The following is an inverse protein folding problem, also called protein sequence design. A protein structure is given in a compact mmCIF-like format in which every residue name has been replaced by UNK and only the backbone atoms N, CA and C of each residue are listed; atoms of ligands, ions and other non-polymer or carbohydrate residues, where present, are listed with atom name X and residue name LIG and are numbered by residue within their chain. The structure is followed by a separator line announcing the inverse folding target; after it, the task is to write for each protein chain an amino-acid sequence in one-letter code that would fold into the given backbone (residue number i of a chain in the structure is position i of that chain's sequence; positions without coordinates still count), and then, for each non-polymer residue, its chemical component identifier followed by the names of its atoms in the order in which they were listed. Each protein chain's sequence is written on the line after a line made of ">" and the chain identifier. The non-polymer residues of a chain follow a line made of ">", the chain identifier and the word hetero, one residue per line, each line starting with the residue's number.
data_IF_254230467372
#
_entry.id   IF_254230467372
#
_cell.length_a   1.000
_cell.length_b   1.000
_cell.length_c   1.000
_cell.angle_alpha   90.00
_cell.angle_beta   90.00
_cell.angle_gamma   90.00
#
_symmetry.space_group_name_H-M   'P 1'
#
loop_
_entity.id
_entity.type
_entity.pdbx_description
1 polymer ?
#
# COMPACT_ATOMS: atom_id res chain seq x y z
N UNK A 1 8.43 8.35 21.39
CA UNK A 1 8.39 8.96 19.76
C UNK A 1 8.47 8.18 19.00
N UNK A 2 7.90 7.45 18.26
CA UNK A 2 7.66 7.12 17.31
C UNK A 2 7.99 7.37 16.06
N UNK A 3 8.59 7.13 15.29
CA UNK A 3 8.96 7.96 13.77
C UNK A 3 8.34 7.63 13.00
N UNK A 4 8.51 8.50 11.63
CA UNK A 4 7.47 7.74 10.51
C UNK A 4 8.30 6.31 9.82
N UNK A 5 9.32 6.03 9.90
CA UNK A 5 9.65 4.80 9.83
C UNK A 5 9.43 3.47 10.66
N UNK A 6 9.40 4.17 11.90
CA UNK A 6 8.57 2.42 12.58
C UNK A 6 7.33 2.38 12.43
N UNK A 7 6.24 3.68 11.88
CA UNK A 7 5.23 3.42 11.90
C UNK A 7 4.58 3.10 10.18
N UNK A 8 5.37 2.77 9.17
CA UNK A 8 5.27 2.99 8.11
C UNK A 8 5.69 1.36 7.95
N UNK A 9 6.52 0.48 8.95
CA UNK A 9 6.94 -0.73 9.11
C UNK A 9 5.79 -1.62 9.71
N UNK A 10 4.93 -0.61 10.94
CA UNK A 10 3.63 -0.96 11.36
C UNK A 10 2.64 -1.61 10.73
N UNK A 11 2.15 -0.29 9.53
CA UNK A 11 1.15 -0.41 8.73
C UNK A 11 1.78 -1.38 7.37
N UNK A 12 2.88 -1.70 7.16
CA UNK A 12 3.21 -2.86 6.62
C UNK A 12 3.17 -3.93 7.11
N UNK A 13 3.44 -4.11 7.68
CA UNK A 13 3.05 -5.44 9.10
C UNK A 13 1.84 -6.07 9.21
N UNK A 14 0.65 -4.77 9.39
CA UNK A 14 -0.77 -5.10 9.25
C UNK A 14 -0.99 -5.50 8.18
N UNK A 15 -0.72 -4.50 7.30
CA UNK A 15 -0.93 -5.12 5.39
C UNK A 15 -1.01 -6.63 5.60
N UNK A 16 0.60 -7.00 5.74
CA UNK A 16 0.71 -8.65 5.66
C UNK A 16 -0.14 -9.25 6.39
N UNK A 17 -0.17 -9.17 7.41
CA UNK A 17 -0.61 -10.11 8.67
C UNK A 17 -2.80 -10.26 7.97
N UNK A 18 -2.92 -9.36 7.42
CA UNK A 18 -4.36 -9.41 6.02
C UNK A 18 -3.68 -10.08 5.34
N UNK A 19 -2.80 -10.57 5.03
CA UNK A 19 -2.28 -11.19 3.78
C UNK A 19 -1.86 -10.92 2.63
N UNK A 20 -1.97 -9.65 2.51
CA UNK A 20 -1.41 -8.45 0.98
C UNK A 20 0.04 -8.45 1.31
N UNK A 21 0.68 -8.71 -0.50
CA UNK A 21 2.36 -8.87 -0.26
C UNK A 21 2.74 -7.71 -0.14
N UNK A 22 2.83 -6.72 1.03
CA UNK A 22 2.92 -5.50 1.00
C UNK A 22 4.20 -4.88 1.53
N UNK A 23 5.22 -4.24 0.87
CA UNK A 23 6.36 -3.78 1.06
C UNK A 23 6.70 -2.06 0.79
N UNK A 24 7.57 -1.67 1.59
CA UNK A 24 8.21 0.23 1.13
C UNK A 24 8.41 0.41 -0.01
N UNK A 25 9.35 -0.64 -1.08
CA UNK A 25 10.09 -0.17 -1.71
C UNK A 25 9.98 -1.67 -2.94
N UNK A 26 10.16 -1.48 -4.21
CA UNK A 26 9.78 -2.44 -5.31
C UNK A 26 10.66 -3.11 -5.01
N UNK A 27 12.24 -2.93 -4.62
CA UNK A 27 13.19 -3.40 -4.55
C UNK A 27 13.00 -5.02 -3.76
N UNK A 28 12.17 -4.63 -2.37
CA UNK A 28 11.69 -5.49 -1.45
C UNK A 28 11.00 -6.77 -2.07
N UNK A 29 10.05 -6.11 -3.10
CA UNK A 29 9.41 -7.20 -3.77
C UNK A 29 9.91 -8.63 -4.37
N UNK A 30 9.72 -9.42 -4.18
CA UNK A 30 9.91 -10.45 -4.55
C UNK A 30 9.36 -11.49 -5.87
N UNK A 31 7.86 -10.76 -5.57
CA UNK A 31 7.13 -11.70 -6.97
C UNK A 31 5.96 -10.48 -7.02
N UNK A 32 5.52 -10.35 -8.17
CA UNK A 32 4.15 -9.77 -8.67
C UNK A 32 2.89 -10.57 -7.81
N UNK A 33 1.68 -10.02 -7.85
CA UNK A 33 1.12 -8.60 -7.79
C UNK A 33 2.22 -8.22 -6.00
N UNK A 34 1.79 -7.10 -6.33
CA UNK A 34 2.63 -5.94 -4.87
C UNK A 34 1.40 -5.53 -4.31
N UNK A 35 1.85 -4.75 -3.36
CA UNK A 35 1.26 -3.65 -2.59
C UNK A 35 2.32 -2.47 -2.30
N UNK A 36 2.84 -1.39 -2.65
CA UNK A 36 3.34 -0.33 -1.95
C UNK A 36 3.32 0.39 -1.28
N UNK A 37 3.55 0.79 -0.53
CA UNK A 37 3.10 1.79 0.63
C UNK A 37 4.01 3.12 0.93
N UNK A 38 3.33 4.46 0.42
CA UNK A 38 3.78 5.41 0.29
C UNK A 38 3.47 6.24 1.43
N UNK A 39 4.49 6.98 2.31
CA UNK A 39 3.82 7.99 3.32
C UNK A 39 3.35 9.28 2.94
N UNK A 40 2.29 9.68 3.06
CA UNK A 40 1.67 10.85 2.34
C UNK A 40 2.20 12.01 3.79
N UNK A 41 1.25 12.05 4.68
CA UNK A 41 0.97 12.71 5.47
C UNK A 41 1.15 12.27 6.96
N UNK A 42 1.60 12.66 7.56
CA UNK A 42 1.48 12.15 9.57
C UNK A 42 0.66 13.07 10.01
N UNK A 43 -0.30 13.26 11.00
CA UNK A 43 -1.03 14.08 11.65
C UNK A 43 -0.84 13.60 13.26
N UNK A 44 -0.64 14.42 13.93
CA UNK A 44 -0.41 14.19 15.76
C UNK A 44 -2.00 14.83 16.16
N UNK A 45 -2.25 13.35 16.49
CA UNK A 45 -3.73 13.39 17.58
C UNK A 45 -4.03 13.87 18.79
N UNK A 46 -3.93 15.34 18.85
CA UNK A 46 -3.87 16.22 19.69
C UNK A 46 -5.21 15.40 20.56
N UNK A 47 -6.05 15.57 20.48
CA UNK A 47 -7.07 15.03 21.48
C UNK A 47 -7.19 13.82 22.53
N UNK A 48 -6.43 12.95 21.79
CA UNK A 48 -6.01 11.39 22.72
C UNK A 48 -4.33 11.81 22.97
N UNK A 49 -3.39 12.60 22.28
CA UNK A 49 -2.32 13.41 23.02
C UNK A 49 -1.08 11.74 23.26
N UNK A 50 -1.75 11.20 22.35
CA UNK A 50 -0.67 9.42 22.24
C UNK A 50 -1.05 9.08 21.38
N UNK A 51 -1.49 9.52 20.40
CA UNK A 51 -1.75 8.44 18.51
C UNK A 51 -1.15 9.86 17.43
N UNK A 52 -1.06 9.15 16.51
CA UNK A 52 -0.96 9.66 15.19
C UNK A 52 -1.28 8.99 14.15
N UNK A 53 -2.13 9.88 13.32
CA UNK A 53 -2.74 9.60 12.07
C UNK A 53 -2.23 9.71 10.93
N UNK A 54 -1.79 8.14 10.11
CA UNK A 54 -0.57 8.47 9.19
C UNK A 54 -1.99 7.91 7.95
N UNK A 55 -1.48 9.09 6.92
CA UNK A 55 -2.29 8.58 5.44
C UNK A 55 -1.09 8.22 5.01
N UNK A 56 -1.53 7.30 3.97
CA UNK A 56 -0.33 6.49 3.14
C UNK A 56 -1.34 6.34 1.90
N UNK A 57 0.13 6.45 0.55
CA UNK A 57 -0.71 6.10 -0.20
C UNK A 57 -0.31 5.11 -0.69
N UNK A 58 -1.70 4.04 -1.62
CA UNK A 58 -1.32 2.40 -1.65
C UNK A 58 -1.59 2.05 -3.37
N UNK A 59 -0.10 1.92 -3.98
CA UNK A 59 -0.21 1.35 -5.25
C UNK A 59 -0.05 -0.37 -5.11
N UNK A 60 -1.07 -1.28 -5.95
CA UNK A 60 -1.16 -2.09 -5.99
C UNK A 60 -0.74 -1.95 -7.90
N UNK A 61 0.55 -3.19 -7.22
CA UNK A 61 0.87 -3.07 -9.10
C UNK A 61 1.19 -4.87 -9.53
N UNK A 62 0.06 -4.70 -10.49
CA UNK A 62 0.02 -6.15 -11.24
C UNK A 62 1.36 -6.65 -11.94
N UNK A 63 1.07 -8.20 -11.82
CA UNK A 63 2.09 -8.78 -12.81
C UNK A 63 2.02 -8.52 -14.37
N UNK A 64 3.24 -8.65 -15.18
CA UNK A 64 2.60 -8.01 -16.44
C UNK A 64 2.98 -9.72 -17.12
N UNK A 65 1.66 -9.92 -17.40
CA UNK A 65 1.67 -11.34 -17.97
C UNK A 65 1.38 -11.39 -19.39
N UNK A 66 2.20 -10.08 -19.76
CA UNK A 66 1.58 -9.88 -21.60
C UNK A 66 0.42 -9.60 -22.04
N UNK A 67 -0.52 -10.80 -21.11
CA UNK A 67 -2.26 -10.06 -21.55
C UNK A 67 -2.70 -9.13 -21.14
N UNK A 68 -3.29 -7.89 -21.43
CA UNK A 68 -3.29 -6.79 -20.82
C UNK A 68 -4.48 -6.47 -20.01
N UNK A 69 -5.76 -7.44 -20.18
CA UNK A 69 -6.91 -7.49 -19.73
C UNK A 69 -7.15 -8.60 -18.48
N UNK A 70 -6.13 -9.22 -18.33
CA UNK A 70 -6.32 -10.51 -16.96
C UNK A 70 -5.42 -9.83 -16.22
N UNK A 71 -4.46 -8.61 -16.32
CA UNK A 71 -3.48 -8.24 -15.17
C UNK A 71 -4.64 -7.41 -14.04
N UNK A 72 -5.24 -7.03 -14.38
CA UNK A 72 -5.93 -6.08 -13.11
C UNK A 72 -7.03 -7.27 -12.33
N UNK A 73 -7.34 -8.86 -13.26
CA UNK A 73 -8.23 -9.43 -12.21
C UNK A 73 -7.07 -10.01 -11.45
N UNK A 74 -5.78 -9.85 -11.14
CA UNK A 74 -5.15 -10.57 -10.43
C UNK A 74 -5.14 -9.72 -9.31
N UNK A 75 -5.45 -8.33 -9.47
CA UNK A 75 -5.53 -7.25 -8.09
C UNK A 75 -6.87 -7.23 -7.17
N UNK A 76 -8.15 -8.32 -7.98
CA UNK A 76 -9.61 -7.91 -7.53
C UNK A 76 -9.09 -8.69 -6.42
N UNK A 77 -8.67 -9.78 -6.07
CA UNK A 77 -8.28 -9.99 -4.43
C UNK A 77 -7.55 -9.34 -3.66
N UNK A 78 -6.84 -8.69 -4.07
CA UNK A 78 -5.62 -7.87 -3.00
C UNK A 78 -6.96 -6.44 -2.75
N UNK A 79 -7.83 -5.93 -3.60
CA UNK A 79 -8.93 -4.44 -3.47
C UNK A 79 -9.38 -5.56 -2.89
N UNK A 80 -10.41 -6.65 -2.72
CA UNK A 80 -11.19 -7.01 -1.94
C UNK A 80 -11.16 -7.34 -0.01
N UNK A 81 -9.67 -7.59 -0.12
CA UNK A 81 -9.12 -7.59 1.31
C UNK A 81 -9.13 -6.21 1.54
N UNK A 82 -8.68 -4.86 0.68
CA UNK A 82 -8.15 -3.80 1.50
C UNK A 82 -9.44 -2.79 1.87
N UNK A 83 -11.07 -3.34 0.91
CA UNK A 83 -11.94 -2.98 1.10
C UNK A 83 -12.59 -3.57 2.27
N UNK A 84 -12.34 -5.32 2.76
CA UNK A 84 -12.78 -5.41 3.75
C UNK A 84 -12.36 -6.00 5.18
N UNK A 85 -10.87 -5.08 5.48
CA UNK A 85 -10.13 -5.21 6.01
C UNK A 85 -9.56 -3.94 6.59
N UNK A 86 -9.97 -2.70 5.41
CA UNK A 86 -9.13 -1.08 5.40
C UNK A 86 -10.19 -0.19 5.57
N UNK A 87 -11.66 -0.66 5.08
CA UNK A 87 -12.72 0.20 4.71
C UNK A 87 -12.48 0.93 2.77
N UNK A 88 -11.38 0.46 2.44
CA UNK A 88 -10.82 1.78 1.08
C UNK A 88 -11.78 1.08 -0.10
N UNK A 89 -12.46 2.25 -0.80
CA UNK A 89 -13.06 2.08 -1.32
C UNK A 89 -13.32 2.50 -2.99
N UNK A 90 -11.77 3.53 -2.91
CA UNK A 90 -12.10 4.32 -4.21
C UNK A 90 -10.66 4.01 -4.61
N UNK A 91 -10.46 3.31 -5.85
CA UNK A 91 -8.88 2.93 -6.26
C UNK A 91 -8.82 3.95 -8.07
N UNK A 92 -7.91 3.99 -8.32
CA UNK A 92 -7.93 5.11 -10.04
C UNK A 92 -6.72 3.90 -10.26
N UNK A 93 -7.08 3.59 -11.67
CA UNK A 93 -6.27 2.75 -12.42
C UNK A 93 -4.89 4.46 -13.04
N UNK A 94 -3.69 3.72 -12.54
CA UNK A 94 -2.82 4.12 -13.36
C UNK A 94 -1.54 3.40 -13.32
N UNK A 95 -0.17 3.64 -14.52
CA UNK A 95 0.57 3.06 -15.05
C UNK A 95 1.49 3.61 -14.67
N UNK A 96 2.28 2.53 -14.01
CA UNK A 96 4.00 2.85 -12.80
C UNK A 96 4.89 2.95 -13.81
N UNK A 97 6.05 3.66 -14.12
CA UNK A 97 7.11 3.49 -14.87
C UNK A 97 7.83 2.87 -13.61
N UNK A 98 8.30 1.65 -13.33
CA UNK A 98 9.66 1.36 -12.41
C UNK A 98 10.61 0.67 -13.42
N UNK A 99 11.61 1.59 -13.46
CA UNK A 99 12.66 0.94 -14.43
C UNK A 99 13.60 -0.09 -14.01
N UNK A 100 13.56 -0.72 -12.56
CA UNK A 100 14.21 -1.76 -12.08
C UNK A 100 13.59 -2.96 -12.70
N UNK A 101 12.12 -3.27 -12.78
CA UNK A 101 10.94 -3.90 -12.51
C UNK A 101 11.00 -4.55 -14.74
N UNK A 102 10.59 -3.71 -15.29
CA UNK A 102 10.18 -3.59 -16.19
C UNK A 102 10.31 -2.25 -17.58
N UNK A 103 10.72 -2.38 -18.64
CA UNK A 103 11.15 -1.33 -19.56
C UNK A 103 10.10 -0.41 -19.65
N UNK A 104 8.54 -1.29 -19.69
CA UNK A 104 7.25 -0.45 -19.97
C UNK A 104 6.50 -0.22 -18.67
N UNK A 105 5.91 0.57 -18.71
CA UNK A 105 4.88 1.28 -17.47
C UNK A 105 4.27 -0.08 -16.96
N UNK A 106 4.06 -0.67 -15.73
CA UNK A 106 3.45 -1.40 -15.62
C UNK A 106 2.10 -1.12 -15.26
N UNK A 107 0.77 -1.44 -15.11
CA UNK A 107 -0.26 -1.32 -14.98
C UNK A 107 -0.48 -1.26 -13.13
N UNK A 108 -1.22 -0.56 -12.81
CA UNK A 108 -1.45 -0.55 -11.15
C UNK A 108 -2.66 0.29 -10.43
N UNK A 109 -3.24 -0.05 -9.46
CA UNK A 109 -4.35 0.99 -9.05
C UNK A 109 -3.73 0.99 -7.63
N UNK A 110 -3.77 2.89 -7.71
CA UNK A 110 -3.53 3.43 -6.32
C UNK A 110 -5.05 3.46 -5.82
N UNK A 111 -4.88 3.79 -4.75
CA UNK A 111 -5.40 4.54 -3.30
C UNK A 111 -5.07 4.98 -2.11
N UNK A 112 -5.66 6.12 -1.73
CA UNK A 112 -5.13 6.54 -0.37
C UNK A 112 -5.87 5.52 0.98
N UNK A 113 -4.78 5.45 1.68
CA UNK A 113 -5.92 4.49 3.37
C UNK A 113 -5.34 5.59 4.91
N UNK A 114 -6.24 5.63 5.57
CA UNK A 114 -5.84 6.38 6.93
C UNK A 114 -5.31 5.22 7.61
N UNK A 115 -4.53 5.53 8.50
CA UNK A 115 -4.18 4.45 9.44
C UNK A 115 -3.57 5.11 11.03
N UNK A 116 -4.50 5.06 12.52
CA UNK A 116 -4.18 5.08 13.30
C UNK A 116 -3.25 4.43 14.11
N UNK A 117 -2.01 4.63 14.63
CA UNK A 117 -1.01 3.99 15.36
C UNK A 117 -0.65 4.84 16.16
N UNK A 118 -1.25 3.92 17.45
CA UNK A 118 -0.64 4.47 18.78
C UNK A 118 0.92 4.74 19.10
N UNK A 119 1.49 5.87 20.04
CA UNK A 119 2.59 5.85 20.32
C UNK A 119 2.36 4.71 21.26
N UNK A 120 3.10 3.82 21.05
CA UNK A 120 4.01 3.16 22.24
C UNK A 120 4.34 3.83 23.29
N UNK A 121 4.73 4.07 24.24
CA UNK A 121 5.02 3.87 25.32
C UNK A 121 6.61 3.55 25.50
#
# INVERSE_FOLDING_TARGET
>A
MMNLSTALAAIIDQLKEAGLPACRHIREAHKLPVLLVYPDEITFDRLDGHSYTYQVELALIAADTGFKDDSLDALSAMVEKLRQNFGIKHFKAEALGIPNLSGDPLPALSATATFNIPDKE
#
